data_IF_536601626757
#
_entry.id   IF_536601626757
#
_cell.length_a   1.000
_cell.length_b   1.000
_cell.length_c   1.000
_cell.angle_alpha   90.00
_cell.angle_beta   90.00
_cell.angle_gamma   90.00
#
_symmetry.space_group_name_H-M   'P 1'
#
loop_
_entity.id
_entity.type
_entity.pdbx_description
1 polymer ?
#
# COMPACT_ATOMS: atom_id res chain seq x y z
N UNK A 1 -12.94 51.31 -24.31
CA UNK A 1 -12.93 49.80 -23.11
C UNK A 1 -11.48 49.29 -24.45
N UNK A 2 -10.53 49.04 -23.58
CA UNK A 2 -8.83 48.77 -24.31
C UNK A 2 -9.25 46.93 -24.58
N UNK A 3 -9.31 46.19 -25.28
CA UNK A 3 -9.31 44.79 -25.11
C UNK A 3 -7.81 43.97 -25.24
N UNK A 4 -7.72 43.86 -24.46
CA UNK A 4 -6.13 42.89 -23.74
C UNK A 4 -6.61 41.55 -24.11
N UNK A 5 -5.60 41.37 -25.37
CA UNK A 5 -5.82 39.85 -25.36
C UNK A 5 -5.42 38.93 -24.13
N UNK A 6 -6.24 37.88 -24.43
CA UNK A 6 -6.07 37.25 -22.64
C UNK A 6 -4.67 37.04 -22.15
N UNK A 7 -3.91 36.72 -23.52
CA UNK A 7 -2.71 36.15 -22.91
C UNK A 7 -1.97 37.64 -22.17
N UNK A 8 -2.41 38.83 -22.40
CA UNK A 8 -1.78 39.73 -21.98
C UNK A 8 -2.60 40.24 -20.59
N UNK A 9 -3.55 39.66 -19.64
CA UNK A 9 -4.11 40.14 -18.54
C UNK A 9 -3.12 40.21 -17.36
N UNK A 10 -2.86 40.74 -16.65
CA UNK A 10 -2.26 40.67 -15.89
C UNK A 10 -2.94 39.50 -14.36
N UNK A 11 -2.03 38.77 -13.95
CA UNK A 11 -2.45 37.87 -13.38
C UNK A 11 -2.08 37.47 -11.95
N UNK A 12 -2.78 36.97 -10.74
CA UNK A 12 -2.02 37.29 -9.51
C UNK A 12 -1.49 35.61 -9.38
N UNK A 13 -1.45 34.73 -10.54
CA UNK A 13 -1.05 33.08 -10.42
C UNK A 13 0.52 33.52 -11.59
N UNK A 14 1.88 33.67 -11.10
CA UNK A 14 2.80 33.37 -11.81
C UNK A 14 3.09 31.73 -11.87
N UNK A 15 4.48 31.78 -12.89
CA UNK A 15 5.10 30.74 -12.45
C UNK A 15 5.48 29.95 -11.17
N UNK A 16 6.12 30.86 -10.44
CA UNK A 16 6.80 30.65 -8.99
C UNK A 16 5.76 30.24 -8.11
N UNK A 17 4.77 30.88 -8.23
CA UNK A 17 3.38 30.34 -7.50
C UNK A 17 2.79 29.68 -7.45
N UNK A 18 3.08 29.07 -9.11
CA UNK A 18 2.51 27.53 -9.40
C UNK A 18 3.10 26.39 -8.78
N UNK A 19 4.65 27.01 -9.14
CA UNK A 19 5.90 25.76 -9.03
C UNK A 19 6.27 25.91 -7.31
N UNK A 20 5.39 26.97 -6.34
CA UNK A 20 5.37 26.72 -5.15
C UNK A 20 5.26 25.33 -4.62
N UNK A 21 6.35 24.50 -4.09
CA UNK A 21 6.32 23.25 -4.03
C UNK A 21 5.28 23.25 -2.11
N UNK A 22 4.75 22.41 -2.28
CA UNK A 22 3.69 22.83 -1.21
C UNK A 22 4.47 21.39 0.05
N UNK A 23 4.33 21.14 1.41
CA UNK A 23 4.85 20.07 2.10
C UNK A 23 3.00 19.19 2.04
N UNK A 24 3.50 18.43 1.64
CA UNK A 24 2.17 17.51 1.38
C UNK A 24 2.21 15.93 2.18
N UNK A 25 1.58 15.71 3.27
CA UNK A 25 0.98 14.60 4.16
C UNK A 25 0.66 13.47 3.36
N UNK A 26 0.74 12.08 3.59
CA UNK A 26 0.39 11.18 2.62
C UNK A 26 0.73 9.62 3.73
N UNK A 27 0.04 8.68 3.10
CA UNK A 27 0.42 7.69 3.98
C UNK A 27 0.20 7.10 5.58
N UNK A 28 -0.58 7.36 6.12
CA UNK A 28 -0.54 7.67 7.48
C UNK A 28 -0.62 6.21 8.02
N UNK A 29 0.00 5.93 9.17
CA UNK A 29 -0.25 4.53 9.42
C UNK A 29 -0.08 4.67 11.05
N UNK A 30 -0.83 4.23 12.05
CA UNK A 30 -0.84 4.09 13.60
C UNK A 30 0.69 3.48 13.65
N UNK A 31 1.00 4.05 14.82
CA UNK A 31 2.30 3.06 15.12
C UNK A 31 2.91 3.40 17.02
N UNK A 32 2.79 2.30 17.61
CA UNK A 32 3.38 2.58 18.99
C UNK A 32 2.19 3.62 19.37
N UNK A 33 2.21 4.91 20.16
CA UNK A 33 1.48 5.97 20.84
C UNK A 33 1.56 7.00 19.47
N UNK A 34 1.55 6.72 18.18
CA UNK A 34 1.60 7.93 17.87
C UNK A 34 1.39 7.71 16.13
N UNK A 35 1.81 8.41 15.23
CA UNK A 35 1.50 7.81 13.66
C UNK A 35 2.56 8.20 12.89
N UNK A 36 3.39 7.30 12.08
CA UNK A 36 4.06 7.10 10.96
C UNK A 36 3.07 8.28 9.54
N UNK A 37 4.09 8.17 8.89
CA UNK A 37 3.63 9.32 7.66
C UNK A 37 4.61 10.25 6.52
N UNK A 38 4.41 9.93 5.87
CA UNK A 38 5.36 10.30 4.99
C UNK A 38 4.85 12.06 4.37
N UNK A 39 5.41 12.91 4.25
CA UNK A 39 5.79 14.11 4.28
C UNK A 39 7.07 14.89 3.08
N UNK A 40 6.30 15.39 1.86
CA UNK A 40 6.75 15.99 0.88
C UNK A 40 7.74 16.82 1.59
N UNK A 41 9.06 16.57 0.82
CA UNK A 41 10.21 17.55 1.72
C UNK A 41 10.76 18.62 0.14
N UNK A 42 9.81 19.85 -0.16
CA UNK A 42 10.58 20.75 -1.20
C UNK A 42 12.01 21.25 -1.23
N UNK A 43 13.01 21.16 0.25
CA UNK A 43 14.14 21.88 0.25
C UNK A 43 14.79 20.79 -0.37
N UNK A 44 14.49 19.88 -0.37
CA UNK A 44 15.30 18.35 -0.44
C UNK A 44 15.32 17.62 -1.72
N UNK A 45 14.82 18.66 -2.93
CA UNK A 45 14.24 18.31 -3.74
C UNK A 45 13.08 17.38 -4.04
N UNK A 46 11.84 17.45 -3.64
CA UNK A 46 10.57 17.12 -3.57
C UNK A 46 10.33 15.62 -3.11
N UNK A 47 11.72 15.06 -2.33
CA UNK A 47 11.67 13.71 -1.51
C UNK A 47 10.60 13.62 -0.53
N UNK A 48 9.86 12.44 -0.80
CA UNK A 48 9.15 11.73 0.28
C UNK A 48 10.49 11.18 1.60
N UNK A 49 9.76 12.07 2.66
CA UNK A 49 10.37 12.00 3.91
C UNK A 49 9.41 10.73 5.08
N UNK A 50 10.14 9.84 5.54
CA UNK A 50 9.13 9.06 6.53
C UNK A 50 9.32 9.67 7.95
N UNK A 51 8.24 10.36 8.36
CA UNK A 51 8.30 10.96 9.86
C UNK A 51 7.79 10.16 10.98
N UNK A 52 7.74 9.88 12.27
CA UNK A 52 7.07 9.68 13.30
C UNK A 52 6.41 10.98 13.84
N UNK A 53 5.69 11.32 14.65
CA UNK A 53 4.83 12.15 15.49
C UNK A 53 4.47 11.45 16.66
N UNK A 54 4.59 11.51 17.66
CA UNK A 54 3.92 11.26 19.17
C UNK A 54 2.77 11.87 19.45
N UNK A 55 1.89 11.25 20.83
CA UNK A 55 0.95 11.92 21.28
C UNK A 55 0.99 13.42 21.70
N UNK A 56 2.00 14.13 22.00
CA UNK A 56 2.92 15.17 22.24
C UNK A 56 2.83 15.87 21.06
N UNK A 57 2.64 15.09 19.77
CA UNK A 57 2.87 16.33 18.46
C UNK A 57 4.29 16.20 18.20
N UNK A 58 5.60 15.74 19.25
CA UNK A 58 6.96 16.03 18.71
C UNK A 58 7.22 14.78 17.43
N UNK A 59 7.69 15.50 16.46
CA UNK A 59 7.70 15.24 15.30
C UNK A 59 9.18 14.70 15.21
N UNK A 60 9.54 13.36 14.86
CA UNK A 60 10.82 12.60 14.31
C UNK A 60 10.82 12.28 13.12
N UNK A 61 12.51 12.73 12.35
CA UNK A 61 12.58 11.93 11.25
C UNK A 61 12.85 10.80 11.27
N UNK A 62 12.34 9.87 10.39
CA UNK A 62 12.90 8.26 10.93
C UNK A 62 13.86 7.99 9.10
N UNK A 63 13.30 8.09 8.35
CA UNK A 63 14.43 8.03 7.05
C UNK A 63 15.33 9.14 7.10
N UNK A 64 16.57 8.44 6.97
CA UNK A 64 18.09 9.30 6.77
C UNK A 64 17.85 10.16 5.53
N UNK A 65 18.37 11.59 5.52
CA UNK A 65 18.84 12.64 4.56
C UNK A 65 19.44 11.26 3.02
N UNK A 66 18.83 11.81 2.47
CA UNK A 66 19.21 11.15 0.76
C UNK A 66 18.14 10.24 0.35
N UNK A 67 17.59 9.74 1.09
CA UNK A 67 16.38 8.79 1.20
C UNK A 67 14.79 9.41 0.75
N UNK A 68 14.52 8.41 -0.82
CA UNK A 68 12.96 8.75 -0.96
C UNK A 68 12.06 7.62 -1.27
N UNK A 69 11.08 7.56 0.03
CA UNK A 69 10.36 6.68 0.85
C UNK A 69 9.20 6.57 -0.26
N UNK A 70 9.53 6.15 -1.45
CA UNK A 70 8.22 5.95 -2.43
C UNK A 70 8.92 5.03 -3.39
N UNK A 71 7.99 4.02 -4.21
CA UNK A 71 8.02 2.56 -4.91
C UNK A 71 7.95 3.35 -6.58
N UNK A 72 8.33 2.63 -7.57
CA UNK A 72 8.12 2.70 -8.97
C UNK A 72 6.84 1.68 -9.13
N UNK A 73 6.82 0.67 -8.81
CA UNK A 73 5.56 0.03 -9.32
C UNK A 73 4.57 0.42 -9.75
N UNK A 74 4.08 -0.56 -10.85
CA UNK A 74 3.11 -0.08 -11.76
C UNK A 74 3.22 1.10 -12.12
N UNK A 75 4.39 1.63 -12.73
CA UNK A 75 4.85 3.56 -12.74
C UNK A 75 4.00 4.25 -11.87
N UNK A 76 3.40 3.85 -10.90
CA UNK A 76 2.32 5.09 -10.89
C UNK A 76 2.92 4.92 -8.82
N UNK A 77 3.60 4.28 -8.68
CA UNK A 77 3.52 4.02 -7.10
C UNK A 77 2.79 2.83 -5.86
N UNK A 78 3.14 2.52 -5.26
CA UNK A 78 2.30 1.75 -3.97
C UNK A 78 2.69 2.30 -2.98
N UNK A 79 1.87 1.37 -1.52
CA UNK A 79 2.05 1.91 0.23
C UNK A 79 3.98 1.65 -0.06
N UNK A 80 4.35 2.68 0.04
CA UNK A 80 6.04 2.22 0.62
C UNK A 80 6.72 2.12 1.66
N UNK A 81 5.89 1.90 2.71
CA UNK A 81 6.35 1.79 4.37
C UNK A 81 5.08 0.59 4.84
N UNK A 82 5.73 -0.16 5.74
CA UNK A 82 5.17 -0.57 7.06
C UNK A 82 5.70 -0.33 8.21
N UNK A 83 5.27 -0.61 9.74
CA UNK A 83 5.95 -1.07 10.50
C UNK A 83 5.40 -1.48 11.66
N UNK A 84 5.94 -2.52 12.43
CA UNK A 84 4.68 -3.16 13.35
C UNK A 84 6.30 -3.53 14.55
N UNK A 85 5.73 -3.55 15.84
CA UNK A 85 6.55 -2.99 17.00
C UNK A 85 7.54 -2.31 16.93
N UNK A 86 8.72 -2.84 16.82
CA UNK A 86 9.68 -1.53 16.76
C UNK A 86 10.58 -1.50 15.47
N UNK A 87 10.16 -2.27 14.59
CA UNK A 87 10.79 -2.44 13.31
C UNK A 87 10.15 -2.01 12.02
N UNK A 88 10.30 -1.39 11.45
CA UNK A 88 9.72 -0.49 10.36
C UNK A 88 10.72 -0.96 8.91
N UNK A 89 9.73 -1.03 7.75
CA UNK A 89 10.39 -1.29 6.17
C UNK A 89 9.66 -0.62 5.50
N UNK A 90 10.79 -0.10 4.61
CA UNK A 90 10.24 1.02 3.53
C UNK A 90 11.06 0.89 2.42
N UNK A 91 10.57 1.38 1.33
CA UNK A 91 10.91 1.15 -0.33
C UNK A 91 11.44 2.97 0.07
N UNK A 92 12.98 2.17 -1.11
CA UNK A 92 13.75 3.63 -1.78
C UNK A 92 13.62 3.81 -3.12
N UNK A 93 12.98 5.13 -2.97
CA UNK A 93 12.73 5.45 -4.69
C UNK A 93 14.16 5.17 -5.76
N UNK A 94 15.40 5.68 -5.42
CA UNK A 94 16.54 5.99 -5.61
C UNK A 94 16.93 4.62 -6.11
N UNK A 95 16.73 3.27 -5.20
CA UNK A 95 17.63 1.90 -5.70
C UNK A 95 16.66 0.80 -5.81
N UNK A 96 15.22 1.34 -5.56
CA UNK A 96 14.01 0.64 -5.10
C UNK A 96 14.23 -0.73 -4.56
N UNK A 97 15.33 -0.49 -3.29
CA UNK A 97 15.56 -1.74 -2.55
C UNK A 97 14.49 -1.37 -1.21
N UNK A 98 14.06 -2.49 -0.51
CA UNK A 98 13.39 -2.64 0.55
C UNK A 98 14.77 -2.18 1.68
N UNK A 99 14.31 -1.53 3.19
CA UNK A 99 14.82 -0.86 4.11
C UNK A 99 14.74 -1.60 5.28
N UNK A 100 15.26 -2.27 6.04
CA UNK A 100 14.91 -2.03 7.63
C UNK A 100 15.32 -1.46 8.23
N UNK A 101 14.83 -0.55 9.33
CA UNK A 101 15.34 0.13 10.60
C UNK A 101 14.47 0.14 11.69
N UNK A 102 15.32 0.02 12.93
CA UNK A 102 14.52 -0.30 14.20
C UNK A 102 14.26 0.77 15.06
N UNK A 103 13.18 1.44 15.81
CA UNK A 103 13.56 2.09 16.67
C UNK A 103 14.00 1.90 17.96
N UNK A 104 14.54 2.01 18.37
CA UNK A 104 16.08 2.35 19.49
C UNK A 104 15.13 3.01 20.97
N UNK A 105 14.19 2.61 22.05
CA UNK A 105 13.47 2.56 22.94
C UNK A 105 14.29 3.03 24.10
N UNK A 106 15.70 2.89 24.09
CA UNK A 106 16.61 3.19 25.05
C UNK A 106 17.21 5.08 25.28
N UNK A 107 17.13 5.34 23.36
CA UNK A 107 17.83 6.21 23.32
C UNK A 107 16.93 7.52 22.77
N UNK A 108 15.82 6.58 22.18
CA UNK A 108 14.70 7.37 21.63
C UNK A 108 15.27 7.76 19.91
N UNK A 109 15.25 6.89 19.84
CA UNK A 109 16.31 7.37 18.10
C UNK A 109 16.04 6.06 17.36
N UNK A 110 16.46 6.21 16.24
CA UNK A 110 16.22 5.29 15.20
C UNK A 110 17.87 4.36 14.31
N UNK A 111 17.49 3.34 14.48
CA UNK A 111 19.18 2.38 13.85
C UNK A 111 19.27 3.37 12.47
N UNK A 112 20.60 2.68 12.09
CA UNK A 112 20.81 2.64 10.56
C UNK A 112 20.19 2.17 9.75
N UNK A 113 19.88 2.57 8.63
CA UNK A 113 18.96 1.80 7.31
C UNK A 113 19.72 0.23 7.28
N UNK A 114 19.20 -0.44 7.16
CA UNK A 114 20.01 -2.33 6.30
C UNK A 114 18.83 -2.14 5.43
N UNK A 115 19.79 -2.87 4.14
CA UNK A 115 18.78 -3.00 2.92
C UNK A 115 18.50 -4.87 3.19
N UNK A 116 17.33 -5.22 3.08
CA UNK A 116 16.78 -6.50 3.18
C UNK A 116 16.54 -7.06 1.72
N UNK A 117 16.97 -6.47 0.69
CA UNK A 117 16.86 -7.22 -0.93
C UNK A 117 18.26 -6.49 -1.66
N UNK A 118 18.71 -7.43 -2.33
CA UNK A 118 19.61 -7.40 -3.35
C UNK A 118 19.24 -6.08 -4.29
N UNK A 119 20.11 -5.36 -4.48
CA UNK A 119 20.02 -4.16 -5.72
C UNK A 119 20.16 -5.09 -6.60
N UNK A 120 19.27 -4.34 -7.59
CA UNK A 120 18.97 -4.63 -9.20
C UNK A 120 18.68 -3.77 -9.83
N UNK A 121 19.12 -2.28 -9.37
CA UNK A 121 18.59 -0.73 -9.57
C UNK A 121 17.29 -0.63 -9.86
N UNK A 122 16.54 -0.04 -10.60
CA UNK A 122 15.11 0.07 -10.64
C UNK A 122 14.80 -1.29 -11.46
N UNK A 123 15.30 -2.31 -12.02
CA UNK A 123 14.47 -3.54 -12.40
C UNK A 123 13.51 -4.13 -11.70
N UNK A 124 13.89 -4.03 -10.49
CA UNK A 124 12.85 -5.37 -9.66
C UNK A 124 12.29 -3.62 -8.41
N UNK A 125 10.87 -3.70 -8.30
CA UNK A 125 10.63 -3.17 -7.72
C UNK A 125 9.85 -3.63 -6.54
N UNK A 126 9.57 -2.92 -5.13
CA UNK A 126 8.58 -3.30 -4.34
C UNK A 126 7.42 -2.16 -3.76
N UNK A 127 6.61 -2.56 -3.75
CA UNK A 127 5.44 -2.42 -2.76
C UNK A 127 4.70 -3.19 -2.06
N UNK A 128 3.91 -2.45 -0.96
CA UNK A 128 2.64 -3.09 -0.37
C UNK A 128 3.36 -3.67 0.87
N UNK A 129 3.75 -3.39 1.44
CA UNK A 129 4.61 -4.05 2.46
C UNK A 129 3.80 -4.82 3.50
N UNK A 130 3.31 -6.05 4.40
CA UNK A 130 2.86 -6.20 5.22
C UNK A 130 3.93 -7.59 6.40
N UNK A 131 3.43 -6.91 7.45
CA UNK A 131 4.33 -7.95 8.26
C UNK A 131 3.67 -9.07 8.70
N UNK A 132 4.19 -10.73 8.62
CA UNK A 132 3.88 -11.56 9.11
C UNK A 132 4.40 -11.86 10.25
N UNK A 133 4.01 -11.64 11.50
CA UNK A 133 4.57 -11.84 12.11
C UNK A 133 4.70 -13.31 13.02
N UNK A 134 3.84 -13.95 12.60
CA UNK A 134 3.76 -15.46 12.95
C UNK A 134 4.93 -16.13 12.29
N UNK A 135 5.40 -15.53 10.95
CA UNK A 135 6.30 -16.78 10.64
C UNK A 135 7.76 -16.10 10.39
N UNK A 136 7.76 -14.41 10.99
CA UNK A 136 9.23 -13.59 10.91
C UNK A 136 8.98 -13.28 9.76
N UNK A 137 8.61 -13.13 8.79
CA UNK A 137 8.95 -12.51 7.45
C UNK A 137 8.07 -11.38 6.76
N UNK A 138 8.32 -10.29 5.69
CA UNK A 138 7.75 -9.87 5.19
C UNK A 138 7.23 -9.90 3.64
N UNK A 139 5.75 -9.69 3.95
CA UNK A 139 4.99 -9.99 2.56
C UNK A 139 5.15 -8.37 1.60
N UNK A 140 5.36 -9.05 0.62
CA UNK A 140 5.64 -7.58 -0.37
C UNK A 140 5.01 -7.95 -1.93
N UNK A 141 4.44 -7.23 -2.78
CA UNK A 141 4.01 -7.23 -4.39
C UNK A 141 5.81 -6.55 -4.59
N UNK A 142 5.96 -8.02 -5.88
CA UNK A 142 7.52 -7.45 -6.25
C UNK A 142 6.80 -7.31 -8.04
N UNK A 143 7.68 -6.36 -8.66
CA UNK A 143 7.49 -6.15 -10.13
C UNK A 143 8.46 -5.86 -10.95
N UNK A 144 8.74 -7.04 -11.71
CA UNK A 144 10.49 -8.20 -11.82
C UNK A 144 10.64 -7.51 -12.85
N UNK A 145 11.31 -6.48 -14.07
CA UNK A 145 11.79 -6.27 -15.15
C UNK A 145 12.83 -6.73 -15.76
N UNK A 146 13.55 -7.69 -15.11
CA UNK A 146 14.86 -8.44 -15.63
C UNK A 146 14.17 -9.08 -16.52
N UNK A 147 13.67 -9.86 -16.94
CA UNK A 147 12.82 -10.80 -18.25
C UNK A 147 12.23 -10.30 -19.23
N UNK A 148 12.12 -8.50 -19.44
CA UNK A 148 11.58 -7.86 -20.01
C UNK A 148 13.06 -7.81 -21.36
N UNK A 149 13.01 -8.55 -22.40
CA UNK A 149 13.83 -8.41 -23.96
C UNK A 149 13.05 -7.44 -24.99
N UNK A 150 12.26 -7.49 -24.61
CA UNK A 150 11.45 -6.56 -25.76
C UNK A 150 10.63 -5.56 -25.69
N UNK A 151 10.11 -4.31 -26.49
CA UNK A 151 9.09 -3.57 -25.64
C UNK A 151 7.29 -4.11 -26.06
N UNK A 152 7.47 -5.66 -25.99
CA UNK A 152 5.95 -6.22 -25.82
C UNK A 152 6.00 -7.15 -24.85
N UNK A 153 7.39 -7.36 -23.92
CA UNK A 153 7.15 -8.21 -23.22
C UNK A 153 6.94 -7.38 -21.64
N UNK A 154 6.03 -7.63 -20.75
CA UNK A 154 5.65 -7.43 -19.61
C UNK A 154 6.89 -7.58 -18.36
N UNK A 155 6.36 -6.87 -17.48
CA UNK A 155 7.18 -6.98 -16.13
C UNK A 155 6.56 -8.42 -15.35
N UNK A 156 7.33 -9.05 -14.98
CA UNK A 156 6.21 -10.09 -13.99
C UNK A 156 6.27 -9.89 -12.74
N UNK A 157 5.16 -9.66 -12.33
CA UNK A 157 4.45 -9.52 -10.82
C UNK A 157 4.24 -10.76 -9.88
N UNK A 158 4.80 -10.50 -8.79
CA UNK A 158 4.26 -11.29 -7.72
C UNK A 158 4.01 -11.09 -6.22
N UNK A 159 3.66 -11.86 -5.76
CA UNK A 159 3.47 -11.91 -3.89
C UNK A 159 4.55 -12.75 -3.57
N UNK A 160 5.52 -11.79 -3.21
CA UNK A 160 6.30 -12.78 -2.01
C UNK A 160 6.65 -12.38 -0.58
N UNK A 161 7.28 -13.32 -0.60
CA UNK A 161 7.27 -13.04 1.47
C UNK A 161 9.09 -13.12 1.86
N UNK A 162 9.65 -12.41 2.05
CA UNK A 162 11.19 -11.96 2.19
C UNK A 162 11.13 -12.70 4.09
N UNK A 163 12.18 -13.17 4.15
CA UNK A 163 12.27 -13.63 5.87
C UNK A 163 13.30 -12.70 6.26
N UNK A 164 12.67 -12.91 7.99
CA UNK A 164 13.37 -11.47 8.50
C UNK A 164 14.14 -12.09 9.50
N UNK A 165 15.43 -13.12 9.49
CA UNK A 165 16.08 -13.51 10.34
C UNK A 165 17.05 -12.90 10.62
N UNK A 166 17.51 -12.55 12.25
CA UNK A 166 17.87 -11.52 13.12
C UNK A 166 19.19 -11.92 13.09
N UNK A 167 19.97 -12.32 12.71
CA UNK A 167 21.70 -12.32 13.08
C UNK A 167 21.96 -11.93 11.51
N UNK A 168 21.56 -12.06 10.25
CA UNK A 168 22.31 -11.52 8.78
C UNK A 168 21.06 -11.87 8.36
N UNK A 169 20.45 -10.48 7.72
CA UNK A 169 19.45 -10.49 6.73
C UNK A 169 19.78 -11.17 5.40
N UNK A 170 19.16 -12.10 4.92
CA UNK A 170 19.34 -13.09 4.08
C UNK A 170 19.48 -12.35 2.71
N UNK A 171 20.42 -11.52 2.41
CA UNK A 171 20.54 -10.92 1.07
C UNK A 171 20.27 -11.42 -0.04
N UNK A 172 19.49 -11.72 -1.20
CA UNK A 172 19.83 -12.22 -1.97
C UNK A 172 18.24 -12.74 -2.51
N UNK A 173 18.27 -12.98 -4.50
CA UNK A 173 16.61 -13.80 -4.29
C UNK A 173 16.48 -15.05 -3.77
N UNK A 174 17.65 -15.73 -3.18
CA UNK A 174 17.80 -17.33 -2.38
C UNK A 174 16.37 -16.67 -1.14
N UNK A 175 16.27 -15.91 -0.53
CA UNK A 175 15.89 -15.11 0.69
C UNK A 175 13.95 -14.93 0.16
N UNK A 176 13.93 -15.19 -0.88
CA UNK A 176 12.45 -15.06 -1.41
C UNK A 176 12.21 -15.73 -1.94
N UNK A 177 10.55 -16.10 -1.31
CA UNK A 177 9.59 -17.24 -1.64
C UNK A 177 8.24 -16.58 -2.45
N UNK A 178 8.19 -17.12 -3.41
CA UNK A 178 6.94 -16.83 -4.48
C UNK A 178 5.78 -17.30 -3.70
N UNK A 179 4.71 -16.59 -3.04
CA UNK A 179 3.50 -16.50 -2.25
C UNK A 179 2.06 -17.16 -3.69
N UNK A 180 2.63 -16.31 -4.62
CA UNK A 180 1.52 -15.82 -5.66
C UNK A 180 2.15 -15.29 -6.60
N UNK A 181 1.71 -15.46 -7.68
CA UNK A 181 1.98 -15.36 -9.25
C UNK A 181 0.69 -15.89 -10.30
N UNK A 182 1.02 -15.50 -11.31
CA UNK A 182 0.20 -15.88 -12.76
C UNK A 182 -1.16 -14.62 -12.77
N UNK A 183 -1.14 -13.22 -12.15
CA UNK A 183 -1.96 -12.17 -12.88
C UNK A 183 -0.75 -11.20 -12.88
N UNK A 184 -1.54 -10.19 -13.98
CA UNK A 184 -0.75 -9.45 -14.76
C UNK A 184 -0.19 -7.76 -13.88
N UNK A 185 -1.18 -7.77 -12.73
CA UNK A 185 -0.65 -6.77 -11.52
C UNK A 185 -1.25 -7.50 -10.28
N UNK A 186 -0.61 -7.15 -8.95
CA UNK A 186 -1.11 -7.48 -7.71
C UNK A 186 -1.12 -5.88 -6.71
N UNK A 187 -1.54 -6.08 -5.76
CA UNK A 187 -2.14 -5.15 -4.95
C UNK A 187 -2.19 -5.37 -3.73
N UNK A 188 -2.01 -4.59 -2.33
CA UNK A 188 -2.35 -4.80 -1.60
C UNK A 188 -2.52 -6.09 -0.36
N UNK A 189 -1.78 -6.57 -0.02
CA UNK A 189 -1.65 -7.53 0.63
C UNK A 189 -2.07 -7.49 2.09
N UNK A 190 -3.05 -8.15 2.62
CA UNK A 190 -3.25 -7.79 4.21
C UNK A 190 -3.04 -9.26 4.72
N UNK A 191 -2.37 -9.68 5.79
CA UNK A 191 -2.38 -10.59 6.66
C UNK A 191 -3.38 -10.53 7.64
N UNK A 192 -4.37 -11.17 8.48
CA UNK A 192 -5.08 -11.68 9.74
C UNK A 192 -4.05 -11.45 10.31
N UNK A 193 -4.82 -10.66 11.72
CA UNK A 193 -4.19 -10.88 12.84
C UNK A 193 -3.63 -12.10 13.49
N UNK A 194 -3.97 -13.29 13.38
CA UNK A 194 -3.78 -14.44 13.91
C UNK A 194 -2.71 -15.41 12.87
N UNK A 195 -2.27 -14.54 11.56
CA UNK A 195 -1.39 -14.45 10.62
C UNK A 195 -1.81 -16.00 9.69
N UNK A 196 -2.96 -16.47 10.01
CA UNK A 196 -3.77 -17.84 9.16
C UNK A 196 -4.07 -17.80 7.75
N UNK A 197 -4.42 -15.89 7.34
CA UNK A 197 -5.22 -16.01 6.40
C UNK A 197 -4.69 -14.59 5.76
N UNK A 198 -4.38 -14.44 4.14
CA UNK A 198 -3.95 -13.35 3.50
C UNK A 198 -5.24 -13.07 2.67
N UNK A 199 -4.81 -11.53 2.50
CA UNK A 199 -5.73 -11.02 1.49
C UNK A 199 -5.34 -10.16 0.44
N UNK A 200 -5.79 -10.19 -0.81
CA UNK A 200 -5.08 -9.24 -1.74
C UNK A 200 -5.39 -9.40 -3.43
N UNK A 201 -5.45 -8.21 -3.69
CA UNK A 201 -6.16 -7.91 -5.17
C UNK A 201 -5.61 -8.49 -6.49
N UNK A 202 -6.06 -8.76 -7.45
CA UNK A 202 -4.96 -8.84 -8.16
C UNK A 202 -6.00 -8.58 -9.93
N UNK A 203 -5.56 -8.14 -11.14
CA UNK A 203 -6.16 -7.63 -12.14
C UNK A 203 -5.21 -8.37 -13.40
N UNK A 204 -5.74 -8.10 -14.59
CA UNK A 204 -5.21 -9.02 -15.98
C UNK A 204 -5.51 -7.71 -16.56
N UNK A 205 -4.52 -7.39 -17.80
CA UNK A 205 -4.78 -6.99 -19.05
C UNK A 205 -6.04 -7.22 -19.66
N UNK A 206 -6.61 -6.45 -20.13
CA UNK A 206 -6.46 -5.22 -20.38
C UNK A 206 -6.84 -4.02 -19.60
N UNK A 207 -7.78 -4.25 -18.20
CA UNK A 207 -8.40 -3.56 -17.30
C UNK A 207 -7.28 -3.13 -16.61
N UNK A 208 -7.78 -2.00 -16.42
CA UNK A 208 -7.21 -1.05 -15.11
C UNK A 208 -7.62 -1.51 -13.40
N UNK A 209 -6.73 -1.07 -12.42
CA UNK A 209 -7.40 -1.70 -11.50
C UNK A 209 -9.38 -0.65 -10.50
N UNK A 210 -9.37 -0.42 -11.55
CA UNK A 210 -10.71 0.26 -11.55
C UNK A 210 -11.89 -0.98 -12.54
N UNK A 211 -11.33 -0.91 -13.22
CA UNK A 211 -12.61 -1.83 -14.22
C UNK A 211 -12.72 -3.07 -13.90
N UNK A 212 -11.98 -3.96 -13.52
CA UNK A 212 -12.38 -5.18 -13.19
C UNK A 212 -11.23 -5.81 -12.16
N UNK A 213 -11.34 -5.67 -11.13
CA UNK A 213 -9.72 -6.51 -9.46
C UNK A 213 -10.59 -7.57 -8.61
N UNK A 214 -10.13 -8.69 -8.74
CA UNK A 214 -10.36 -9.58 -8.25
C UNK A 214 -9.77 -9.10 -6.44
N UNK A 215 -10.66 -9.68 -5.55
CA UNK A 215 -10.15 -9.91 -4.44
C UNK A 215 -9.68 -11.26 -4.13
N UNK A 216 -8.71 -11.62 -3.57
CA UNK A 216 -8.74 -12.84 -3.57
C UNK A 216 -8.11 -13.19 -2.32
N UNK A 217 -8.39 -14.23 -1.25
CA UNK A 217 -8.26 -14.76 -0.08
C UNK A 217 -7.86 -15.71 0.22
N UNK A 218 -6.96 -15.95 0.89
CA UNK A 218 -5.99 -17.85 0.98
C UNK A 218 -5.69 -18.01 2.53
N UNK A 219 -5.75 -18.97 2.82
CA UNK A 219 -5.30 -19.46 3.97
C UNK A 219 -3.44 -19.78 4.03
N UNK A 220 -2.78 -19.36 4.84
CA UNK A 220 -1.06 -19.29 5.32
C UNK A 220 -0.73 -21.12 5.51
N UNK A 221 -0.15 -21.77 4.95
CA UNK A 221 0.40 -23.08 6.23
C UNK A 221 1.54 -22.62 7.01
N UNK A 222 1.33 -23.60 7.85
CA UNK A 222 2.94 -23.24 8.63
C UNK A 222 4.12 -23.21 8.12
N UNK A 223 4.23 -24.08 7.08
CA UNK A 223 5.54 -23.69 6.20
C UNK A 223 5.19 -22.40 5.37
N UNK A 224 4.76 -21.49 5.34
CA UNK A 224 4.43 -20.31 4.44
C UNK A 224 4.14 -20.40 3.38
N UNK A 225 3.26 -21.54 2.42
CA UNK A 225 2.71 -21.55 1.44
C UNK A 225 1.15 -20.93 1.33
N UNK A 226 0.72 -20.95 0.54
CA UNK A 226 -0.79 -20.26 -0.33
C UNK A 226 -1.64 -21.68 -0.11
N UNK A 227 -2.54 -21.86 0.37
CA UNK A 227 -3.71 -22.84 -0.01
C UNK A 227 -5.08 -22.48 0.58
N UNK A 228 -5.85 -23.24 0.00
CA UNK A 228 -7.48 -23.24 -0.31
C UNK A 228 -7.42 -21.24 -0.79
N UNK A 229 -6.95 -21.08 -2.07
CA UNK A 229 -7.33 -19.88 -2.55
C UNK A 229 -8.24 -19.31 -2.87
N UNK A 230 -8.94 -18.57 -2.51
CA UNK A 230 -10.55 -18.73 -3.13
C UNK A 230 -10.56 -16.90 -3.30
N UNK A 231 -11.42 -16.42 -4.72
CA UNK A 231 -12.04 -15.58 -5.00
C UNK A 231 -13.39 -15.07 -4.36
N UNK A 232 -13.57 -13.59 -3.56
CA UNK A 232 -14.28 -12.74 -2.79
C UNK A 232 -15.56 -12.09 -4.03
N UNK A 233 -17.13 -12.83 -4.27
CA UNK A 233 -18.05 -12.20 -5.08
C UNK A 233 -17.69 -13.10 -6.52
N UNK A 234 -16.94 -14.21 -6.66
CA UNK A 234 -16.52 -15.12 -7.61
C UNK A 234 -15.72 -14.11 -9.08
N UNK A 235 -16.48 -14.06 -10.26
CA UNK A 235 -16.16 -13.68 -11.12
C UNK A 235 -16.85 -12.04 -11.62
N UNK A 236 -16.84 -11.36 -10.63
CA UNK A 236 -18.06 -10.36 -10.96
C UNK A 236 -17.40 -8.96 -11.54
N UNK A 237 -17.94 -8.02 -12.57
CA UNK A 237 -17.50 -6.99 -13.22
C UNK A 237 -17.80 -5.66 -12.36
N UNK A 238 -16.75 -6.02 -11.37
CA UNK A 238 -16.23 -4.78 -10.59
C UNK A 238 -15.04 -4.76 -10.12
N UNK A 239 -14.87 -3.83 -9.48
CA UNK A 239 -13.18 -3.75 -8.74
C UNK A 239 -13.37 -4.13 -6.93
N UNK A 240 -12.11 -4.21 -6.70
CA UNK A 240 -12.33 -4.48 -5.52
C UNK A 240 -11.13 -3.81 -4.63
N UNK A 241 -11.22 -3.10 -3.92
CA UNK A 241 -9.53 -2.54 -3.22
C UNK A 241 -9.59 -2.32 -1.72
N UNK A 242 -8.38 -2.33 -1.38
CA UNK A 242 -8.18 -1.94 0.47
C UNK A 242 -8.34 -2.99 1.45
N UNK A 243 -8.56 -4.64 0.96
CA UNK A 243 -8.85 -5.34 2.48
C UNK A 243 -8.07 -5.17 3.19
N UNK A 244 -8.71 -5.27 4.10
CA UNK A 244 -8.26 -5.47 5.70
C UNK A 244 -9.14 -6.59 6.41
N UNK A 245 -8.26 -6.52 6.89
CA UNK A 245 -8.99 -7.64 8.34
C UNK A 245 -9.26 -7.21 9.14
N UNK A 246 -10.80 -7.25 10.01
CA UNK A 246 -10.88 -6.66 10.66
C UNK A 246 -10.69 -7.94 11.93
N UNK A 247 -10.86 -8.95 11.76
CA UNK A 247 -11.06 -10.19 12.63
C UNK A 247 -10.02 -11.30 11.68
N UNK A 248 -9.73 -12.06 12.37
CA UNK A 248 -9.26 -13.62 11.32
C UNK A 248 -10.28 -13.76 10.75
N UNK A 249 -11.63 -14.02 10.90
CA UNK A 249 -12.03 -13.90 9.34
C UNK A 249 -13.37 -13.05 9.37
N UNK A 250 -13.40 -11.67 9.73
CA UNK A 250 -14.07 -11.06 8.89
C UNK A 250 -13.25 -10.27 7.69
N UNK A 251 -13.07 -9.55 6.99
CA UNK A 251 -12.72 -8.88 6.07
C UNK A 251 -13.58 -7.47 5.49
N UNK A 252 -12.76 -6.53 5.48
CA UNK A 252 -13.63 -5.53 5.11
C UNK A 252 -13.00 -4.95 3.61
N UNK A 253 -13.54 -4.49 2.82
CA UNK A 253 -12.89 -3.83 1.56
C UNK A 253 -13.74 -2.54 0.88
N UNK A 254 -13.32 -2.03 -0.25
CA UNK A 254 -14.23 -1.08 -1.08
C UNK A 254 -14.22 -1.91 -2.08
N UNK A 255 -15.35 -1.92 -2.80
CA UNK A 255 -16.04 -2.05 -4.17
C UNK A 255 -16.92 -1.02 -4.90
N UNK A 256 -16.94 -0.88 -6.13
CA UNK A 256 -17.73 -0.26 -7.03
C UNK A 256 -19.13 -0.91 -7.35
N UNK A 257 -19.19 -1.79 -7.15
CA UNK A 257 -20.35 -2.99 -7.70
C UNK A 257 -21.36 -2.41 -7.66
N UNK A 258 -21.78 -1.18 -6.37
CA UNK A 258 -23.04 -0.43 -6.69
C UNK A 258 -23.33 0.81 -7.72
N UNK A 259 -22.40 1.22 -8.01
CA UNK A 259 -22.36 2.18 -8.92
C UNK A 259 -20.83 3.26 -8.21
N UNK A 260 -20.97 3.49 -7.14
CA UNK A 260 -19.69 3.82 -6.13
C UNK A 260 -19.37 2.80 -5.45
N UNK A 261 -17.69 3.58 -4.93
CA UNK A 261 -16.75 2.68 -4.04
C UNK A 261 -17.62 2.58 -3.12
N UNK A 262 -18.32 1.20 -2.12
CA UNK A 262 -18.29 1.59 -1.04
C UNK A 262 -17.72 0.53 -0.65
N UNK A 263 -18.07 0.59 1.04
CA UNK A 263 -17.37 -0.27 1.85
C UNK A 263 -18.83 -1.81 2.37
N UNK A 264 -17.72 -2.85 2.30
CA UNK A 264 -18.46 -4.43 1.75
C UNK A 264 -17.49 -5.12 3.28
N UNK A 265 -18.21 -6.26 3.41
CA UNK A 265 -17.32 -6.94 4.35
C UNK A 265 -17.90 -8.49 3.56
N UNK A 266 -16.93 -9.44 3.87
CA UNK A 266 -17.07 -10.85 3.93
C UNK A 266 -16.64 -11.50 5.00
N UNK A 267 -17.26 -12.40 5.57
CA UNK A 267 -17.05 -13.54 6.55
C UNK A 267 -16.67 -14.43 5.86
N UNK A 268 -15.32 -15.28 6.22
CA UNK A 268 -14.46 -15.88 5.83
C UNK A 268 -15.06 -17.23 6.44
N UNK A 269 -15.57 -18.25 5.46
CA UNK A 269 -16.04 -19.68 5.92
C UNK A 269 -15.58 -20.06 4.22
N UNK A 270 -14.13 -21.31 4.49
CA UNK A 270 -14.16 -21.93 3.78
C UNK A 270 -14.31 -23.25 3.18
N UNK A 271 -15.22 -23.76 4.22
CA UNK A 271 -16.10 -24.33 4.31
C UNK A 271 -17.09 -24.58 2.51
N UNK A 272 -17.22 -23.34 2.36
CA UNK A 272 -18.26 -22.92 1.19
C UNK A 272 -16.75 -22.01 0.11
N UNK A 273 -17.10 -22.97 -1.45
CA UNK A 273 -16.52 -22.51 -2.54
C UNK A 273 -16.56 -21.19 -3.11
N UNK A 274 -17.50 -20.61 -2.34
CA UNK A 274 -18.02 -18.98 -3.00
C UNK A 274 -17.97 -18.10 -2.36
N UNK A 275 -16.97 -17.51 -1.68
CA UNK A 275 -17.27 -16.33 -0.68
C UNK A 275 -17.95 -15.27 -0.92
N UNK A 276 -19.05 -14.95 -0.46
CA UNK A 276 -20.02 -13.83 -0.93
C UNK A 276 -19.69 -12.43 0.53
N UNK A 277 -19.78 -11.22 -0.59
CA UNK A 277 -19.83 -9.82 0.65
C UNK A 277 -20.90 -9.61 0.60
N UNK A 278 -21.15 -8.76 2.00
CA UNK A 278 -22.68 -7.79 1.82
C UNK A 278 -21.90 -6.45 2.41
N UNK A 279 -23.16 -5.51 2.05
CA UNK A 279 -22.79 -4.28 2.29
C UNK A 279 -22.46 -3.76 3.60
N UNK A 280 -22.10 -2.94 4.26
CA UNK A 280 -21.47 -2.71 5.47
C UNK A 280 -21.96 -0.51 5.47
N UNK A 281 -21.45 -0.22 4.50
CA UNK A 281 -22.28 1.03 4.47
C UNK A 281 -22.03 1.55 2.97
N UNK A 282 -23.71 1.46 2.56
CA UNK A 282 -23.89 1.61 1.37
C UNK A 282 -24.14 3.05 0.98
N UNK A 283 -23.76 3.89 -0.21
CA UNK A 283 -24.28 5.67 -0.32
C UNK A 283 -24.16 5.89 -1.50
N UNK A 284 -24.89 6.45 -1.86
CA UNK A 284 -24.49 7.51 -3.50
C UNK A 284 -23.58 8.18 -3.43
N UNK A 285 -21.82 7.67 -3.24
CA UNK A 285 -20.66 8.75 -3.56
C UNK A 285 -19.81 7.96 -2.82
N UNK A 286 -18.57 8.77 -3.49
CA UNK A 286 -17.77 7.20 -3.39
C UNK A 286 -16.59 7.77 -2.37
N UNK A 287 -16.40 6.27 -1.65
CA UNK A 287 -15.46 6.59 0.21
C UNK A 287 -14.04 6.23 -0.71
N UNK A 288 -13.62 6.09 -2.19
CA UNK A 288 -12.14 6.26 -2.35
C UNK A 288 -12.13 6.35 -3.61
N UNK A 289 -11.24 7.08 -4.10
CA UNK A 289 -10.54 7.53 -5.73
C UNK A 289 -10.46 6.21 -6.14
N UNK A 290 -10.48 6.30 -7.75
CA UNK A 290 -9.52 4.98 -8.78
C UNK A 290 -8.29 5.21 -8.15
N UNK A 291 -7.60 3.40 -7.78
CA UNK A 291 -6.16 3.00 -7.22
C UNK A 291 -5.24 3.21 -8.14
N UNK A 292 -5.12 4.20 -8.42
CA UNK A 292 -4.14 4.77 -9.66
C UNK A 292 -2.44 4.27 -8.60
N UNK A 293 -2.84 4.93 -7.03
CA UNK A 293 -1.54 4.53 -6.37
C UNK A 293 -1.84 3.23 -5.47
N UNK A 294 -1.36 2.27 -5.55
CA UNK A 294 -1.51 1.00 -4.46
C UNK A 294 -1.89 0.91 -3.06
N UNK A 295 -2.16 0.53 -2.29
CA UNK A 295 -1.82 0.51 -0.65
C UNK A 295 -2.17 1.55 0.19
N UNK A 296 -3.14 2.36 -0.36
CA UNK A 296 -3.78 3.36 -0.05
C UNK A 296 -5.76 2.72 1.03
N UNK A 297 -5.05 3.50 2.24
CA UNK A 297 -6.57 2.96 2.90
C UNK A 297 -7.52 4.57 3.02
N UNK A 298 -9.38 4.37 2.70
CA UNK A 298 -9.73 5.32 2.87
C UNK A 298 -10.79 5.13 4.08
N UNK A 299 -10.70 3.80 5.14
CA UNK A 299 -11.66 3.88 6.16
C UNK A 299 -10.45 2.87 7.26
N UNK A 300 -11.08 3.08 8.65
CA UNK A 300 -10.20 2.74 9.51
C UNK A 300 -11.30 2.09 10.92
N UNK A 301 -10.92 0.86 11.30
CA UNK A 301 -11.83 0.25 12.08
C UNK A 301 -11.14 0.87 13.17
N UNK A 302 -12.56 1.66 14.30
CA UNK A 302 -12.22 2.26 15.38
C UNK A 302 -12.56 1.39 16.82
N UNK A 303 -13.56 0.31 16.50
CA UNK A 303 -13.66 -0.77 17.08
C UNK A 303 -14.69 -1.67 16.49
N UNK A 304 -15.09 -2.83 17.28
CA UNK A 304 -16.22 -3.77 16.75
C UNK A 304 -17.87 -3.20 16.22
N UNK A 305 -17.89 -1.73 16.67
CA UNK A 305 -19.50 -0.85 15.62
C UNK A 305 -19.17 0.32 15.48
N UNK A 306 -17.66 0.35 15.03
CA UNK A 306 -17.32 1.77 14.66
C UNK A 306 -16.07 1.62 13.40
N UNK A 307 -16.56 2.58 11.94
CA UNK A 307 -15.87 2.56 10.73
C UNK A 307 -15.53 3.93 10.39
N UNK A 308 -14.58 4.61 10.60
CA UNK A 308 -14.30 5.84 9.85
C UNK A 308 -14.13 5.76 8.88
N UNK A 309 -14.66 6.36 7.95
CA UNK A 309 -14.83 6.49 6.17
C UNK A 309 -14.52 7.58 5.48
N UNK A 310 -13.67 7.96 4.54
CA UNK A 310 -13.65 9.12 4.15
C UNK A 310 -14.63 8.97 2.61
N UNK A 311 -15.75 10.15 2.70
CA UNK A 311 -16.55 9.81 1.12
C UNK A 311 -16.37 11.18 0.65
N UNK A 312 -16.58 10.95 -0.62
CA UNK A 312 -16.46 12.43 -1.04
C UNK A 312 -17.94 12.78 -1.47
N UNK A 313 -18.65 13.82 -0.85
CA UNK A 313 -19.90 14.74 -0.82
C UNK A 313 -19.65 16.01 -1.22
N UNK A 314 -20.39 16.62 -2.60
CA UNK A 314 -20.03 18.03 -2.90
C UNK A 314 -18.68 18.42 -3.14
N UNK A 315 -17.87 17.23 -4.16
CA UNK A 315 -16.55 17.43 -4.29
C UNK A 315 -15.79 17.54 -3.13
N UNK A 316 -15.78 17.32 -2.27
CA UNK A 316 -15.32 17.62 -1.28
C UNK A 316 -14.79 16.36 -0.09
N UNK A 317 -13.96 16.23 0.24
CA UNK A 317 -13.96 15.13 1.33
C UNK A 317 -14.34 14.66 2.85
N UNK A 318 -15.03 14.22 3.29
CA UNK A 318 -15.86 14.41 4.05
C UNK A 318 -15.31 12.89 5.19
N UNK A 319 -15.49 12.62 6.44
CA UNK A 319 -15.16 12.02 7.53
C UNK A 319 -16.35 11.40 7.73
N UNK A 320 -17.46 10.38 8.03
CA UNK A 320 -18.25 9.45 8.23
C UNK A 320 -17.65 8.64 8.77
#
# INVERSE_FOLDING_TARGET
MKTATPILWDSPINSESIFESKKTISNLQAWKDGLLFLITEPSEGNINVLMYSDTNSDTKRVSPKGFNIRSKIHEYGGRPFTADGDDIFYCNFNDQEIYSQSFLSASNTFSSPVAVTDSHGDKVRYADLSIDRKRNRLIAVREDHRFIKTSVDEAKNSLIALALNTVELPTGTEAQTTLFEGSDFLSSPNISEDGENLAFTAWQHPNMPWDNTELIVAKIADEGHLYDVQKVDGNGDSSKTQPFFVTSKKLFFLSDESGYWNLRSCDLSFEQNDLKSENVYQIEADCCGPPWVTGKRNFSVINSCEVAISVVESCQWRLH
#
